data_IF_979179990936
#
_entry.id   IF_979179990936
#
_cell.length_a   1.000
_cell.length_b   1.000
_cell.length_c   1.000
_cell.angle_alpha   90.00
_cell.angle_beta   90.00
_cell.angle_gamma   90.00
#
_symmetry.space_group_name_H-M   'P 1'
#
loop_
_entity.id
_entity.type
_entity.pdbx_description
1 polymer ?
#
# COMPACT_ATOMS: atom_id res chain seq x y z
N UNK A 1 -7.03 -5.13 -22.54
CA UNK A 1 -6.75 -3.69 -21.47
C UNK A 1 -7.57 -2.63 -20.84
N UNK A 2 -8.38 -2.81 -21.14
CA UNK A 2 -10.17 -1.63 -20.53
C UNK A 2 -9.71 -2.34 -19.43
N UNK A 3 -10.21 -3.18 -18.69
CA UNK A 3 -10.38 -4.19 -17.71
C UNK A 3 -9.53 -3.54 -16.41
N UNK A 4 -8.06 -3.71 -16.80
CA UNK A 4 -6.73 -3.54 -16.44
C UNK A 4 -6.93 -2.18 -15.66
N UNK A 5 -6.95 -1.33 -16.63
CA UNK A 5 -7.28 0.37 -16.30
C UNK A 5 -8.61 0.72 -15.15
N UNK A 6 -9.89 -0.27 -15.24
CA UNK A 6 -10.77 0.02 -14.81
C UNK A 6 -10.85 -0.18 -13.58
N UNK A 7 -9.91 -1.57 -13.38
CA UNK A 7 -9.60 -1.99 -11.93
C UNK A 7 -8.37 -1.16 -11.18
N UNK A 8 -7.36 -0.75 -12.10
CA UNK A 8 -6.40 0.18 -11.49
C UNK A 8 -7.18 1.99 -10.71
N UNK A 9 -8.08 2.20 -11.89
CA UNK A 9 -8.91 3.61 -11.41
C UNK A 9 -9.92 3.18 -9.92
N UNK A 10 -10.04 2.38 -10.25
CA UNK A 10 -11.30 1.94 -8.97
C UNK A 10 -10.49 1.95 -7.60
N UNK A 11 -9.17 1.10 -7.79
CA UNK A 11 -8.36 1.01 -6.82
C UNK A 11 -7.66 2.40 -6.25
N UNK A 12 -7.32 3.21 -7.34
CA UNK A 12 -6.66 4.70 -7.07
C UNK A 12 -7.87 5.36 -5.97
N UNK A 13 -9.56 5.26 -6.69
CA UNK A 13 -10.41 6.04 -6.19
C UNK A 13 -10.88 6.20 -4.88
N UNK A 14 -10.87 4.07 -4.51
CA UNK A 14 -10.96 3.85 -2.96
C UNK A 14 -10.04 4.69 -2.33
N UNK A 15 -8.64 4.60 -2.25
CA UNK A 15 -7.59 4.78 -1.40
C UNK A 15 -7.40 6.16 -1.36
N UNK A 16 -7.88 6.91 -2.15
CA UNK A 16 -7.98 8.41 -2.15
C UNK A 16 -9.08 8.96 -1.20
N UNK A 17 -9.80 7.80 -1.02
CA UNK A 17 -11.41 8.42 -0.94
C UNK A 17 -10.82 8.11 1.29
N UNK A 18 -10.16 6.53 1.39
CA UNK A 18 -9.84 6.10 2.35
C UNK A 18 -8.81 8.04 3.57
N UNK A 19 -7.35 8.31 2.09
CA UNK A 19 -7.02 9.25 2.73
C UNK A 19 -7.44 10.40 3.25
N UNK A 20 -8.62 10.63 2.16
CA UNK A 20 -9.88 12.00 2.57
C UNK A 20 -10.12 11.70 4.17
N UNK A 21 -10.81 10.58 4.86
CA UNK A 21 -11.52 9.80 5.65
C UNK A 21 -10.04 10.04 6.77
N UNK A 22 -9.31 9.89 6.80
CA UNK A 22 -7.65 9.68 7.83
C UNK A 22 -7.18 11.08 7.47
N UNK A 23 -7.55 12.23 7.02
CA UNK A 23 -6.93 13.38 6.95
C UNK A 23 -5.16 13.20 7.27
N UNK A 24 -4.90 12.48 6.45
CA UNK A 24 -3.51 11.94 6.62
C UNK A 24 -2.98 11.95 4.89
N UNK A 25 -1.69 12.19 4.91
CA UNK A 25 -1.59 12.10 3.25
C UNK A 25 0.09 10.96 3.54
N UNK A 26 0.36 10.14 2.48
CA UNK A 26 1.31 9.41 1.97
C UNK A 26 2.78 10.35 1.36
N UNK A 27 3.82 9.96 2.03
CA UNK A 27 5.31 10.87 0.66
C UNK A 27 4.81 9.83 -0.35
N UNK A 28 5.37 11.24 -1.23
CA UNK A 28 5.37 11.08 -2.72
C UNK A 28 6.90 10.42 -3.16
N UNK A 29 7.47 10.19 -4.33
CA UNK A 29 9.05 9.82 -4.84
C UNK A 29 10.12 10.88 -4.28
N UNK A 30 9.39 12.02 -4.10
CA UNK A 30 10.12 13.29 -3.60
C UNK A 30 10.24 13.51 -2.17
N UNK A 31 9.56 12.67 -1.60
CA UNK A 31 9.50 12.80 -0.18
C UNK A 31 8.33 13.93 0.66
N UNK A 32 7.25 14.75 -0.60
CA UNK A 32 6.49 15.57 -0.07
C UNK A 32 5.42 14.66 0.49
N UNK A 33 4.36 14.88 0.78
CA UNK A 33 2.51 14.30 1.48
C UNK A 33 1.72 14.60 0.58
N UNK A 34 1.82 13.65 -0.25
CA UNK A 34 0.48 13.84 -1.27
C UNK A 34 -0.79 13.01 -0.52
N UNK A 35 -2.10 14.14 -1.08
CA UNK A 35 -3.46 13.36 -0.54
C UNK A 35 -4.02 12.54 -2.47
N UNK A 36 -2.82 12.41 -3.15
CA UNK A 36 -3.39 11.94 -4.38
C UNK A 36 -2.59 10.87 -5.05
N UNK A 37 -1.83 10.37 -4.30
CA UNK A 37 -1.07 9.12 -5.07
C UNK A 37 -1.83 8.24 -6.09
N UNK A 38 -0.91 7.79 -6.54
CA UNK A 38 -1.30 6.70 -7.75
C UNK A 38 -0.96 5.32 -7.15
N UNK A 39 -1.91 4.37 -7.93
CA UNK A 39 -1.62 3.01 -7.25
C UNK A 39 -0.14 2.08 -7.74
N UNK A 40 0.35 3.15 -9.02
CA UNK A 40 1.31 2.64 -9.02
C UNK A 40 2.32 2.75 -8.02
N UNK A 41 2.68 3.89 -7.30
CA UNK A 41 3.35 4.37 -6.57
C UNK A 41 3.38 3.60 -4.72
N UNK A 42 2.09 3.19 -5.04
CA UNK A 42 1.77 2.43 -3.96
C UNK A 42 2.04 1.09 -3.76
N UNK A 43 2.66 0.37 -5.07
CA UNK A 43 2.81 -0.55 -5.50
C UNK A 43 4.51 -0.67 -5.42
N UNK A 44 5.05 0.69 -5.77
CA UNK A 44 6.47 0.60 -4.92
C UNK A 44 6.59 0.83 -3.63
N UNK A 45 6.18 1.67 -3.08
CA UNK A 45 6.08 1.15 -1.71
C UNK A 45 5.98 -0.26 -1.04
N UNK A 46 5.17 -1.01 -1.46
CA UNK A 46 5.12 -2.39 -1.14
C UNK A 46 6.77 -3.32 -2.02
N UNK A 47 7.23 -2.91 -2.85
CA UNK A 47 8.45 -3.61 -3.26
C UNK A 47 9.62 -3.68 -2.41
N UNK A 48 10.05 -5.06 -2.04
CA UNK A 48 10.78 -5.17 -1.20
C UNK A 48 10.32 -6.07 0.27
N UNK A 49 9.10 -5.85 0.41
CA UNK A 49 8.46 -6.54 1.48
C UNK A 49 8.47 -8.11 1.34
N UNK A 50 9.35 -8.95 2.42
CA UNK A 50 9.88 -10.19 2.08
C UNK A 50 9.25 -11.18 2.96
N UNK A 51 8.40 -12.31 2.86
CA UNK A 51 8.00 -13.07 3.65
C UNK A 51 9.35 -14.43 3.45
N UNK A 52 10.27 -14.28 4.90
CA UNK A 52 11.21 -15.78 4.75
C UNK A 52 10.80 -16.42 5.91
N UNK A 53 11.32 -17.69 6.36
CA UNK A 53 11.42 -18.35 7.17
C UNK A 53 12.81 -18.44 7.62
N UNK A 54 13.14 -17.84 8.95
CA UNK A 54 14.30 -18.20 9.69
C UNK A 54 14.07 -19.31 11.01
N UNK A 55 15.15 -20.27 10.90
CA UNK A 55 15.33 -20.87 12.56
C UNK A 55 13.73 -21.69 12.33
N UNK A 56 13.23 -21.69 11.32
CA UNK A 56 11.83 -22.75 11.50
C UNK A 56 11.11 -21.33 11.94
N UNK A 57 11.01 -20.38 11.63
CA UNK A 57 10.24 -18.84 12.50
C UNK A 57 9.32 -18.41 11.13
N UNK A 58 8.45 -18.13 10.83
CA UNK A 58 8.22 -17.16 9.66
C UNK A 58 8.13 -15.97 10.11
N UNK A 59 9.06 -15.43 9.28
CA UNK A 59 9.01 -13.53 9.63
C UNK A 59 9.10 -12.74 8.59
N UNK A 60 7.70 -11.48 8.52
CA UNK A 60 7.75 -10.53 7.37
C UNK A 60 8.73 -9.88 7.65
N UNK A 61 10.22 -9.34 6.61
CA UNK A 61 11.16 -8.62 6.83
C UNK A 61 10.61 -7.57 5.74
N UNK A 62 11.27 -6.23 6.41
CA UNK A 62 11.19 -5.00 5.54
C UNK A 62 9.51 -4.55 5.77
N UNK A 63 8.60 -4.77 6.96
CA UNK A 63 6.94 -3.83 6.86
C UNK A 63 7.45 -2.67 7.89
N UNK A 64 8.35 -1.90 7.38
CA UNK A 64 7.68 -0.54 8.00
C UNK A 64 6.88 0.20 8.41
N UNK A 65 7.40 1.24 9.50
CA UNK A 65 5.77 2.08 9.65
C UNK A 65 5.11 2.51 8.65
N UNK A 66 5.37 3.06 7.50
CA UNK A 66 5.15 4.01 6.53
C UNK A 66 3.89 2.48 5.37
N UNK A 67 4.86 1.72 5.40
CA UNK A 67 4.37 0.38 4.67
C UNK A 67 3.21 -0.28 5.58
N UNK A 68 3.10 -0.15 6.94
CA UNK A 68 1.88 -0.63 7.43
C UNK A 68 1.13 0.51 7.69
N UNK A 69 0.97 1.61 7.71
CA UNK A 69 0.49 2.77 7.66
C UNK A 69 -0.41 2.94 5.90
N UNK A 70 0.36 2.47 4.74
CA UNK A 70 -0.45 1.76 3.29
C UNK A 70 -1.07 1.19 3.73
N UNK A 71 -0.50 0.14 4.62
CA UNK A 71 -1.60 -1.11 4.68
C UNK A 71 -3.25 -1.11 5.24
N UNK A 72 -2.95 -0.19 6.50
CA UNK A 72 -4.17 0.09 6.80
C UNK A 72 -5.45 0.78 6.18
N UNK A 73 -4.85 1.34 4.88
CA UNK A 73 -5.55 2.14 3.63
C UNK A 73 -5.88 1.07 3.14
N UNK A 74 -5.90 0.48 3.06
CA UNK A 74 -6.37 -0.93 2.19
C UNK A 74 -7.46 -1.52 2.48
N UNK A 75 -8.46 -2.24 1.71
CA UNK A 75 -9.08 -3.67 2.45
C UNK A 75 -8.77 -4.37 3.42
N UNK A 76 -9.28 -4.97 4.18
CA UNK A 76 -8.92 -6.03 4.84
C UNK A 76 -8.33 -7.34 4.22
N UNK A 77 -9.06 -7.25 3.10
CA UNK A 77 -8.74 -8.90 1.88
C UNK A 77 -7.15 -8.21 1.43
N UNK A 78 -7.19 -6.99 1.32
CA UNK A 78 -5.44 -6.99 0.39
C UNK A 78 -4.65 -7.11 2.09
N UNK A 79 -4.62 -6.81 3.15
CA UNK A 79 -3.79 -6.86 4.49
C UNK A 79 -3.77 -8.27 4.27
N UNK A 80 -4.25 -8.95 4.49
CA UNK A 80 -4.25 -10.32 4.85
C UNK A 80 -2.88 -11.20 3.86
N UNK A 81 -2.58 -10.45 2.88
CA UNK A 81 -1.08 -10.91 2.08
C UNK A 81 -0.31 -10.53 2.62
N UNK A 82 -0.06 -9.37 3.42
CA UNK A 82 0.94 -9.33 4.10
C UNK A 82 1.18 -9.27 6.00
N UNK A 83 0.58 -10.27 6.30
CA UNK A 83 0.15 -10.35 7.52
C UNK A 83 -0.22 -11.81 7.87
#
# INVERSE_FOLDING_TARGET
>A
MSLCLLIYNLGQRELRNCLKRVKKGINNQVGKVTLRPTLRWIFQCFQGIHYVILNGVKQIVNLTEERRFILSLLPASCQRYYL
#
